data_IF_040988373276
#
_entry.id   IF_040988373276
#
_cell.length_a   1.000
_cell.length_b   1.000
_cell.length_c   1.000
_cell.angle_alpha   90.00
_cell.angle_beta   90.00
_cell.angle_gamma   90.00
#
_symmetry.space_group_name_H-M   'P 1'
#
loop_
_entity.id
_entity.type
_entity.pdbx_description
1 polymer ?
#
# COMPACT_ATOMS: atom_id res chain seq x y z
N UNK A 1 1.49 -2.22 -24.12
CA UNK A 1 1.57 -3.22 -23.86
C UNK A 1 0.47 -3.75 -22.46
N UNK A 2 -0.12 -2.51 -21.71
CA UNK A 2 -0.82 -2.35 -20.74
C UNK A 2 -2.46 -3.12 -20.95
N UNK A 3 -2.78 -2.38 -22.05
CA UNK A 3 -4.09 -2.41 -22.91
C UNK A 3 -4.28 -3.82 -23.49
N UNK A 4 -2.98 -4.48 -23.55
CA UNK A 4 -3.39 -5.69 -24.28
C UNK A 4 -3.20 -7.18 -23.18
N UNK A 5 -2.59 -6.69 -22.02
CA UNK A 5 -2.65 -7.21 -20.89
C UNK A 5 -4.42 -7.29 -20.42
N UNK A 6 -5.05 -6.57 -21.10
CA UNK A 6 -6.31 -6.11 -20.42
C UNK A 6 -7.24 -6.34 -21.88
N UNK A 7 -7.20 -6.84 -23.00
CA UNK A 7 -7.92 -7.05 -23.47
C UNK A 7 -9.13 -8.06 -23.02
N UNK A 8 -8.51 -9.14 -22.64
CA UNK A 8 -9.53 -9.77 -21.53
C UNK A 8 -10.18 -9.29 -20.55
N UNK A 9 -10.62 -8.16 -20.38
CA UNK A 9 -11.07 -7.85 -19.57
C UNK A 9 -11.38 -6.05 -19.81
N UNK A 10 -12.96 -6.09 -20.81
CA UNK A 10 -13.06 -5.58 -21.16
C UNK A 10 -13.55 -4.03 -20.09
N UNK A 11 -13.92 -4.23 -18.87
CA UNK A 11 -14.29 -3.03 -17.80
C UNK A 11 -12.94 -2.53 -17.76
N UNK A 12 -11.38 -3.05 -17.47
CA UNK A 12 -10.27 -2.76 -17.50
C UNK A 12 -9.95 -1.97 -18.36
N UNK A 13 -10.36 -1.73 -19.66
CA UNK A 13 -9.93 -1.29 -20.96
C UNK A 13 -11.06 -0.01 -20.76
N UNK A 14 -12.34 -0.06 -20.52
CA UNK A 14 -13.59 0.73 -20.05
C UNK A 14 -12.76 1.69 -18.81
N UNK A 15 -12.14 1.37 -17.97
CA UNK A 15 -11.81 2.21 -16.97
C UNK A 15 -10.46 3.03 -17.03
N UNK A 16 -9.34 1.72 -18.36
CA UNK A 16 -8.15 3.18 -18.21
C UNK A 16 -8.65 3.99 -19.53
N UNK A 17 -9.37 3.49 -20.26
CA UNK A 17 -10.34 5.05 -21.04
C UNK A 17 -10.40 5.70 -20.48
N UNK A 18 -11.56 5.69 -19.42
CA UNK A 18 -12.00 6.64 -19.03
C UNK A 18 -10.95 7.23 -17.95
N UNK A 19 -10.13 6.77 -17.62
CA UNK A 19 -8.81 7.27 -16.87
C UNK A 19 -7.85 8.15 -17.71
N UNK A 20 -7.87 7.80 -18.99
CA UNK A 20 -7.15 8.57 -20.38
C UNK A 20 -7.87 9.72 -20.44
N UNK A 21 -9.17 9.98 -20.71
CA UNK A 21 -10.14 10.50 -21.56
C UNK A 21 -10.63 11.66 -20.35
N UNK A 22 -10.78 10.80 -19.39
CA UNK A 22 -11.51 11.91 -17.74
C UNK A 22 -10.35 11.97 -16.52
N UNK A 23 -9.89 11.39 -16.57
CA UNK A 23 -9.33 10.82 -14.91
C UNK A 23 -7.78 11.33 -14.75
N UNK A 24 -7.72 12.44 -16.12
CA UNK A 24 -6.82 13.72 -15.86
C UNK A 24 -7.55 14.82 -14.72
N UNK A 25 -8.82 15.08 -15.00
CA UNK A 25 -9.55 15.66 -14.05
C UNK A 25 -10.09 15.18 -12.93
N UNK A 26 -10.27 13.87 -12.77
CA UNK A 26 -10.51 13.63 -11.13
C UNK A 26 -9.04 13.31 -10.02
N UNK A 27 -7.96 13.66 -10.37
CA UNK A 27 -6.72 14.15 -9.51
C UNK A 27 -6.60 15.15 -10.37
N UNK A 28 -7.21 16.28 -9.33
CA UNK A 28 -6.34 17.91 -9.73
C UNK A 28 -4.85 17.40 -10.36
N UNK A 29 -4.17 18.14 -11.21
CA UNK A 29 -2.84 18.28 -11.14
C UNK A 29 -2.71 19.02 -10.56
N UNK A 30 -1.54 18.96 -9.80
CA UNK A 30 -0.95 20.23 -8.91
C UNK A 30 -0.72 21.09 -9.99
N UNK A 31 -0.75 22.46 -9.93
CA UNK A 31 -0.06 23.64 -10.60
C UNK A 31 1.06 23.83 -9.97
N UNK A 32 2.21 23.23 -10.26
CA UNK A 32 3.39 23.49 -9.83
C UNK A 32 4.12 24.89 -9.48
N UNK A 33 3.89 25.69 -10.63
CA UNK A 33 4.26 27.04 -11.20
C UNK A 33 4.27 27.96 -9.99
N UNK A 34 3.50 27.85 -8.81
CA UNK A 34 3.67 28.45 -7.85
C UNK A 34 3.93 28.22 -6.10
N UNK A 35 4.51 27.00 -6.63
CA UNK A 35 5.70 26.41 -5.74
C UNK A 35 6.99 27.07 -5.65
N UNK A 36 7.85 26.84 -4.60
CA UNK A 36 9.46 27.44 -4.54
C UNK A 36 9.85 26.03 -5.15
N UNK A 37 10.90 26.17 -5.42
CA UNK A 37 11.61 25.54 -6.56
C UNK A 37 12.09 24.01 -5.45
N UNK A 38 12.25 24.10 -4.72
CA UNK A 38 12.22 23.28 -3.56
C UNK A 38 11.15 22.14 -3.36
N UNK A 39 10.12 22.98 -3.40
CA UNK A 39 8.73 22.09 -2.80
C UNK A 39 8.43 21.73 -4.45
N UNK A 40 8.83 21.84 -5.67
CA UNK A 40 8.86 21.33 -6.67
C UNK A 40 9.11 20.41 -7.11
N UNK A 41 10.89 20.55 -6.95
CA UNK A 41 11.76 18.96 -6.35
C UNK A 41 11.01 17.93 -5.34
N UNK A 42 10.44 18.49 -4.39
CA UNK A 42 9.94 17.46 -3.45
C UNK A 42 8.58 16.35 -3.98
N UNK A 43 8.25 17.70 -4.64
CA UNK A 43 7.11 16.32 -5.69
C UNK A 43 7.54 15.43 -6.82
N UNK A 44 8.66 16.21 -7.91
CA UNK A 44 9.10 15.56 -8.83
C UNK A 44 10.06 13.74 -8.10
N UNK A 45 10.78 14.26 -6.15
CA UNK A 45 11.21 13.02 -6.20
C UNK A 45 10.39 12.08 -5.35
N UNK A 46 8.61 13.05 -5.20
CA UNK A 46 7.49 11.67 -4.88
C UNK A 46 7.10 11.24 -6.43
N UNK A 47 6.72 11.58 -7.15
CA UNK A 47 6.50 10.95 -8.49
C UNK A 47 7.49 9.76 -8.99
N UNK A 48 8.79 10.18 -8.47
CA UNK A 48 10.04 9.53 -9.20
C UNK A 48 9.88 7.62 -8.06
N UNK A 49 9.43 7.93 -6.56
CA UNK A 49 9.77 7.25 -6.03
C UNK A 49 8.01 6.63 -5.75
N UNK A 50 7.10 6.80 -5.53
CA UNK A 50 6.15 6.43 -5.31
C UNK A 50 5.30 6.35 -6.45
N UNK A 51 5.44 6.32 -7.66
CA UNK A 51 4.50 6.28 -8.82
C UNK A 51 3.12 6.38 -8.53
N UNK A 52 2.04 5.62 -8.60
CA UNK A 52 0.50 5.63 -8.76
C UNK A 52 0.06 6.33 -7.06
N UNK A 53 1.00 6.30 -6.08
CA UNK A 53 0.38 6.91 -4.82
C UNK A 53 0.96 7.92 -5.03
N UNK A 54 2.02 8.73 -5.80
CA UNK A 54 1.67 10.37 -5.74
C UNK A 54 0.73 10.83 -5.95
N UNK A 55 -0.01 10.68 -7.28
CA UNK A 55 -1.18 10.95 -7.65
C UNK A 55 -2.11 11.15 -6.54
N UNK A 56 -2.41 10.48 -5.22
CA UNK A 56 -3.22 9.67 -4.86
C UNK A 56 -2.81 10.83 -3.16
N UNK A 57 -1.46 11.65 -3.20
CA UNK A 57 -0.55 12.35 -2.28
C UNK A 57 -1.21 13.66 -2.58
N UNK A 58 -0.76 13.84 -4.09
CA UNK A 58 -1.18 15.31 -4.82
C UNK A 58 -2.68 15.68 -4.74
N UNK A 59 -3.40 14.96 -4.75
CA UNK A 59 -5.06 15.11 -4.81
C UNK A 59 -5.31 15.28 -3.25
N UNK A 60 -4.89 15.42 -2.30
CA UNK A 60 -5.17 15.51 -0.85
C UNK A 60 -5.33 17.28 -0.68
N UNK A 61 -6.46 17.76 0.38
CA UNK A 61 -6.97 19.26 0.40
C UNK A 61 -5.87 19.74 1.45
N UNK A 62 -5.86 21.06 0.92
CA UNK A 62 -4.93 22.35 1.44
C UNK A 62 -3.66 21.94 2.03
N UNK A 63 -3.24 22.37 3.36
CA UNK A 63 -1.58 22.51 3.39
C UNK A 63 -1.34 21.14 4.27
N UNK A 64 -2.63 19.74 4.61
CA UNK A 64 -1.96 18.68 4.45
C UNK A 64 -1.28 18.27 3.16
N UNK A 65 -1.55 17.94 1.95
CA UNK A 65 -1.48 17.54 0.47
C UNK A 65 0.05 17.95 0.61
N UNK A 66 1.23 19.03 0.76
CA UNK A 66 2.49 19.42 1.09
C UNK A 66 2.93 18.92 2.45
N UNK A 67 2.55 18.91 3.54
CA UNK A 67 2.79 17.80 4.36
C UNK A 67 3.00 16.30 4.71
N UNK A 68 2.23 15.59 3.77
CA UNK A 68 1.86 13.88 3.66
C UNK A 68 3.00 14.32 3.01
N UNK A 69 3.18 14.76 1.25
CA UNK A 69 4.25 14.73 0.38
C UNK A 69 5.80 14.67 1.47
N UNK A 70 5.99 15.42 1.94
CA UNK A 70 7.30 15.53 2.77
C UNK A 70 7.67 14.52 3.97
N UNK A 71 6.41 14.28 4.74
CA UNK A 71 6.26 13.29 6.04
C UNK A 71 7.15 11.73 5.06
N UNK A 72 6.20 11.60 3.57
CA UNK A 72 6.32 10.01 3.02
C UNK A 72 8.20 10.74 1.89
N UNK A 73 8.58 11.33 1.64
CA UNK A 73 9.90 11.65 1.24
C UNK A 73 10.84 11.54 2.71
N UNK A 74 10.76 11.85 3.78
CA UNK A 74 11.47 11.87 4.68
C UNK A 74 11.73 10.35 5.20
N UNK A 75 10.51 9.85 5.50
CA UNK A 75 10.51 8.28 5.63
C UNK A 75 10.73 7.35 4.65
N UNK A 76 10.80 7.78 3.18
CA UNK A 76 11.33 7.08 1.81
C UNK A 76 12.79 6.95 2.21
N UNK A 77 13.22 8.40 2.81
CA UNK A 77 15.30 8.08 2.98
C UNK A 77 15.55 7.68 4.08
N UNK A 78 14.62 7.75 5.28
CA UNK A 78 15.24 6.57 6.24
C UNK A 78 14.89 5.19 6.16
N UNK A 79 14.06 4.71 5.29
CA UNK A 79 13.46 3.37 4.50
C UNK A 79 15.15 3.28 3.14
N UNK A 80 15.65 4.00 2.91
CA UNK A 80 16.70 4.15 2.12
C UNK A 80 17.89 3.77 2.48
N UNK A 81 17.84 4.44 3.93
CA UNK A 81 19.43 4.22 4.62
C UNK A 81 19.23 2.50 5.40
N UNK A 82 17.86 2.03 5.44
CA UNK A 82 17.34 0.93 6.19
C UNK A 82 18.05 -0.44 5.19
N UNK A 83 17.22 -0.18 3.78
CA UNK A 83 17.22 -1.43 2.82
C UNK A 83 19.14 -1.63 2.69
N UNK A 84 19.65 -0.42 2.24
CA UNK A 84 20.99 -0.24 1.72
C UNK A 84 22.03 -1.58 2.66
N UNK A 85 21.99 -2.52 1.62
CA UNK A 85 23.01 -3.52 1.83
C UNK A 85 24.76 -3.25 2.21
N UNK A 86 25.15 -2.39 1.32
CA UNK A 86 26.11 -1.61 1.42
C UNK A 86 26.68 -0.60 2.71
N UNK A 87 25.58 -0.48 3.17
CA UNK A 87 25.86 0.89 4.50
C UNK A 87 26.41 -0.29 5.91
N UNK A 88 27.51 -0.36 6.19
CA UNK A 88 27.95 -0.90 7.35
C UNK A 88 26.70 -0.94 9.07
N UNK A 89 26.49 -2.26 9.23
CA UNK A 89 25.60 -2.16 10.75
C UNK A 89 25.83 -0.89 11.15
N UNK A 90 27.06 -1.05 11.87
CA UNK A 90 27.93 0.13 13.04
C UNK A 90 26.66 1.41 12.34
N UNK A 91 27.66 2.11 11.11
CA UNK A 91 26.72 3.26 10.76
C UNK A 91 25.48 3.60 10.65
N UNK A 92 24.84 2.88 9.94
CA UNK A 92 23.42 2.79 9.49
C UNK A 92 22.21 2.68 11.21
N UNK A 93 23.45 2.22 11.75
CA UNK A 93 22.24 2.43 13.26
C UNK A 93 22.70 3.83 14.14
N UNK A 94 23.98 4.45 13.56
CA UNK A 94 24.03 5.85 13.91
C UNK A 94 23.22 6.82 13.19
N UNK A 95 23.05 6.56 12.00
CA UNK A 95 22.05 6.70 10.96
C UNK A 95 20.77 7.38 11.01
N UNK A 96 19.94 6.12 11.43
CA UNK A 96 18.90 5.50 11.51
C UNK A 96 18.25 6.26 13.37
N UNK A 97 19.16 6.29 13.66
CA UNK A 97 18.46 7.09 15.52
C UNK A 97 18.55 8.58 15.18
N UNK A 98 19.91 8.84 15.24
CA UNK A 98 19.78 10.77 14.42
C UNK A 98 19.23 10.74 13.79
N UNK A 99 18.42 10.11 12.54
CA UNK A 99 17.74 10.70 11.29
C UNK A 99 16.89 11.90 11.42
N UNK A 100 15.83 11.85 12.61
CA UNK A 100 15.03 12.85 12.94
C UNK A 100 15.78 14.25 13.23
N UNK A 101 17.37 14.07 13.90
CA UNK A 101 17.59 15.59 13.89
C UNK A 101 18.34 15.61 12.53
N UNK A 102 18.99 15.51 11.55
CA UNK A 102 19.07 15.90 10.62
C UNK A 102 17.50 16.63 9.48
N UNK A 103 16.23 16.15 10.07
CA UNK A 103 15.33 17.12 9.82
C UNK A 103 15.94 19.05 9.82
N UNK A 104 16.41 19.23 11.21
CA UNK A 104 16.99 20.34 11.27
C UNK A 104 18.37 20.83 11.06
N UNK A 105 18.82 20.05 9.91
CA UNK A 105 20.33 20.27 9.89
C UNK A 105 19.84 20.75 8.71
N UNK A 106 19.80 22.16 8.06
CA UNK A 106 20.09 22.63 6.68
C UNK A 106 21.13 22.51 5.19
N UNK A 107 21.94 21.61 6.08
CA UNK A 107 22.73 21.23 4.89
C UNK A 107 23.51 19.37 5.24
N UNK A 108 22.65 18.41 5.98
CA UNK A 108 22.84 17.04 5.97
C UNK A 108 22.07 17.02 4.92
N UNK A 109 23.39 15.84 4.11
CA UNK A 109 22.85 15.25 2.76
C UNK A 109 23.53 13.72 2.96
N UNK A 110 23.39 12.96 2.36
CA UNK A 110 24.38 11.28 2.30
C UNK A 110 24.28 10.87 0.78
N UNK A 111 25.66 10.98 0.44
CA UNK A 111 25.94 10.60 -0.90
C UNK A 111 26.58 9.37 -1.15
N UNK A 112 26.40 8.47 -0.10
CA UNK A 112 27.21 7.10 0.03
C UNK A 112 26.39 5.82 -0.38
N UNK A 113 24.69 6.03 -0.33
CA UNK A 113 24.07 5.21 -0.74
C UNK A 113 24.02 4.52 -1.87
N UNK A 114 24.18 3.02 -2.00
CA UNK A 114 23.53 2.60 -3.65
C UNK A 114 22.36 2.04 -3.75
N UNK A 115 21.43 2.57 -3.42
CA UNK A 115 19.83 2.71 -3.33
C UNK A 115 19.76 3.19 -4.39
N UNK A 116 18.18 2.45 -4.95
CA UNK A 116 17.22 3.07 -6.62
C UNK A 116 16.90 4.64 -5.88
N UNK A 117 16.55 4.78 -5.07
CA UNK A 117 16.03 5.79 -4.79
C UNK A 117 17.31 6.99 -4.11
N UNK A 118 18.27 6.79 -3.75
CA UNK A 118 19.27 7.28 -2.99
C UNK A 118 18.96 9.17 -3.55
N UNK A 119 18.79 9.29 -4.06
CA UNK A 119 18.34 10.85 -4.77
C UNK A 119 17.63 11.55 -3.76
N UNK A 120 16.86 11.09 -2.80
CA UNK A 120 16.22 11.33 -1.81
C UNK A 120 17.30 11.75 -0.62
N UNK A 121 17.98 11.20 -0.43
CA UNK A 121 18.83 11.21 0.46
C UNK A 121 20.40 12.27 -0.03
N UNK A 122 20.60 12.08 -1.18
CA UNK A 122 21.56 13.13 -1.84
C UNK A 122 20.98 14.78 -2.08
N UNK A 123 20.25 14.93 -1.89
CA UNK A 123 19.16 15.94 -2.40
C UNK A 123 18.43 16.49 -1.15
N UNK A 124 18.63 15.64 0.04
CA UNK A 124 17.88 15.83 1.51
C UNK A 124 17.61 17.38 2.25
N UNK A 125 18.88 18.49 1.65
CA UNK A 125 18.49 19.98 2.37
C UNK A 125 17.44 20.45 1.70
N UNK A 126 16.55 19.99 0.64
CA UNK A 126 15.36 20.46 -0.19
C UNK A 126 14.35 20.06 0.54
N UNK A 127 14.42 18.75 0.84
CA UNK A 127 13.20 17.92 1.52
C UNK A 127 13.24 18.52 3.38
N UNK A 128 14.30 18.70 3.62
CA UNK A 128 14.42 18.86 5.31
C UNK A 128 13.77 20.62 5.22
N UNK A 129 14.38 21.57 3.62
CA UNK A 129 13.84 22.75 3.97
C UNK A 129 12.73 23.13 3.92
N UNK A 130 11.58 22.19 3.14
CA UNK A 130 10.60 22.48 3.01
C UNK A 130 9.95 21.64 4.38
N UNK A 131 10.39 21.12 4.73
CA UNK A 131 9.92 20.10 6.18
C UNK A 131 9.74 21.43 7.30
N UNK A 132 10.95 22.39 7.46
CA UNK A 132 11.16 23.37 8.30
C UNK A 132 10.01 24.68 8.02
N UNK A 133 9.36 24.86 7.41
CA UNK A 133 8.58 25.74 6.84
C UNK A 133 6.96 25.03 7.30
N UNK A 134 7.07 23.82 7.37
CA UNK A 134 5.58 23.51 7.42
C UNK A 134 5.12 23.96 8.89
N UNK A 135 3.79 23.69 9.18
CA UNK A 135 3.32 23.99 10.42
C UNK A 135 3.87 23.32 11.93
N UNK A 136 3.99 24.14 12.75
CA UNK A 136 4.76 23.00 14.09
C UNK A 136 4.45 21.87 14.47
N UNK A 137 3.34 21.71 14.18
CA UNK A 137 2.14 20.76 14.92
C UNK A 137 2.67 19.58 13.56
N UNK A 138 2.86 19.62 12.57
CA UNK A 138 3.43 18.58 11.12
C UNK A 138 4.55 18.59 11.77
N UNK A 139 5.53 19.38 11.90
CA UNK A 139 6.85 19.34 12.40
C UNK A 139 6.81 18.28 13.12
N UNK A 140 6.16 18.47 14.47
CA UNK A 140 6.10 17.64 15.67
C UNK A 140 5.93 16.36 15.17
N UNK A 141 4.80 15.64 14.80
CA UNK A 141 4.84 14.88 14.11
C UNK A 141 5.76 13.78 13.25
N UNK A 142 6.05 14.77 12.30
CA UNK A 142 6.58 14.08 10.92
C UNK A 142 8.27 13.67 11.87
N UNK A 143 8.88 14.28 13.20
CA UNK A 143 10.27 14.07 13.50
C UNK A 143 9.94 12.92 14.35
N UNK A 144 8.40 13.37 15.67
CA UNK A 144 8.44 12.40 16.38
C UNK A 144 8.12 10.64 15.53
N UNK A 145 7.84 10.72 14.82
CA UNK A 145 7.82 9.31 14.17
C UNK A 145 8.69 8.66 13.32
N UNK A 146 9.48 9.72 12.65
CA UNK A 146 10.76 9.47 12.36
C UNK A 146 11.89 8.86 13.05
N UNK A 147 11.52 10.03 14.46
CA UNK A 147 13.07 8.89 15.31
C UNK A 147 12.11 7.89 16.02
N UNK A 148 10.73 7.59 16.12
CA UNK A 148 10.38 6.04 16.31
C UNK A 148 10.65 4.99 15.96
N UNK A 149 10.33 5.59 14.53
CA UNK A 149 10.60 4.37 13.43
C UNK A 149 11.82 4.04 13.06
N UNK A 150 13.25 5.37 13.01
CA UNK A 150 14.22 5.01 12.97
C UNK A 150 15.49 4.26 14.50
N UNK A 151 14.57 4.16 15.44
CA UNK A 151 15.12 3.67 16.74
C UNK A 151 14.46 2.23 16.75
N UNK A 152 13.02 1.70 16.07
CA UNK A 152 12.25 0.50 15.70
C UNK A 152 13.44 -0.38 14.82
N UNK A 153 13.63 0.33 13.82
CA UNK A 153 14.85 -0.10 12.76
C UNK A 153 15.60 -0.86 13.37
N UNK A 154 16.61 -0.33 14.12
CA UNK A 154 17.60 -0.42 14.68
C UNK A 154 17.22 -1.86 15.20
N UNK A 155 16.41 -2.19 15.88
CA UNK A 155 15.77 -3.36 16.85
C UNK A 155 16.21 -4.76 15.52
N UNK A 156 15.69 -4.42 14.29
CA UNK A 156 16.09 -5.70 13.42
C UNK A 156 16.72 -5.84 12.34
N UNK A 157 17.90 -4.59 12.42
CA UNK A 157 18.79 -5.01 11.64
C UNK A 157 19.89 -6.04 12.45
N UNK A 158 20.22 -6.48 13.24
CA UNK A 158 20.38 -7.49 13.68
C UNK A 158 19.77 -9.02 14.42
N UNK A 159 18.52 -8.91 14.37
CA UNK A 159 17.50 -9.47 14.82
C UNK A 159 16.73 -10.17 13.58
N UNK A 160 16.63 -11.63 13.38
CA UNK A 160 15.57 -12.04 12.58
C UNK A 160 14.42 -11.75 13.22
N UNK A 161 13.38 -11.79 12.21
CA UNK A 161 12.11 -12.43 12.43
C UNK A 161 11.55 -13.20 13.30
N UNK A 162 11.61 -13.38 14.08
CA UNK A 162 11.23 -15.50 14.76
C UNK A 162 9.55 -15.54 14.81
N UNK A 163 9.06 -14.75 15.85
CA UNK A 163 7.60 -14.93 16.11
C UNK A 163 6.72 -13.92 15.24
N UNK A 164 5.22 -14.58 15.35
CA UNK A 164 4.13 -13.86 14.80
C UNK A 164 4.19 -12.84 15.39
N UNK A 165 4.49 -12.10 17.06
CA UNK A 165 4.52 -10.99 17.82
C UNK A 165 5.89 -9.94 16.69
N UNK A 166 6.88 -10.79 16.61
CA UNK A 166 8.27 -10.11 16.66
C UNK A 166 7.79 -9.12 14.78
N UNK A 167 7.10 -10.08 14.22
CA UNK A 167 6.98 -9.97 13.03
C UNK A 167 5.39 -8.61 12.76
N UNK A 168 4.73 -8.54 13.84
CA UNK A 168 3.86 -8.00 14.17
C UNK A 168 4.49 -6.10 14.59
N UNK A 169 5.77 -6.60 15.44
CA UNK A 169 6.78 -5.32 16.18
C UNK A 169 7.19 -4.66 14.92
N UNK A 170 7.74 -5.30 14.17
CA UNK A 170 8.94 -5.25 13.22
C UNK A 170 7.71 -4.50 11.93
N UNK A 171 6.48 -4.82 11.42
CA UNK A 171 5.70 -4.16 10.91
C UNK A 171 5.18 -2.71 11.53
N UNK A 172 5.15 -2.59 12.83
CA UNK A 172 4.54 -1.60 13.30
C UNK A 172 6.04 -0.84 13.49
N UNK A 173 6.91 -0.79 13.47
CA UNK A 173 7.98 0.30 13.81
C UNK A 173 8.21 0.72 11.94
N UNK A 174 7.99 -0.21 10.95
CA UNK A 174 8.25 0.40 9.58
C UNK A 174 7.15 0.60 9.00
N UNK A 175 5.54 0.59 9.35
CA UNK A 175 4.37 0.88 8.83
C UNK A 175 3.68 1.54 9.46
N UNK A 176 3.08 0.46 10.95
CA UNK A 176 2.28 0.74 11.78
C UNK A 176 2.16 2.34 12.55
N UNK A 177 3.58 3.10 12.40
CA UNK A 177 4.04 4.15 12.86
C UNK A 177 3.43 5.01 12.00
N UNK A 178 3.47 4.84 10.86
CA UNK A 178 3.57 5.55 9.43
C UNK A 178 2.17 5.99 9.34
N UNK A 179 1.14 4.45 9.40
CA UNK A 179 -0.54 4.79 9.64
C UNK A 179 -0.34 6.30 11.06
N UNK A 180 -0.18 5.56 11.90
CA UNK A 180 -0.41 7.01 13.53
C UNK A 180 -0.11 8.32 12.98
N UNK A 181 1.30 8.38 12.38
CA UNK A 181 1.79 9.67 11.57
C UNK A 181 0.82 10.46 11.21
N UNK A 182 0.09 9.57 10.13
CA UNK A 182 -0.61 10.24 9.19
C UNK A 182 -2.22 10.36 10.29
N UNK A 183 -2.85 9.64 11.20
CA UNK A 183 -3.84 9.97 11.66
C UNK A 183 -3.55 11.06 12.10
N UNK A 184 -2.35 11.19 13.02
CA UNK A 184 -1.83 12.42 13.89
C UNK A 184 -1.78 14.07 12.87
N UNK A 185 -1.39 13.47 11.02
CA UNK A 185 -1.50 14.97 10.02
C UNK A 185 -2.63 15.44 10.26
N UNK A 186 -3.84 14.30 9.78
CA UNK A 186 -4.99 14.57 9.63
C UNK A 186 -5.71 15.54 10.48
N UNK A 187 -5.77 14.72 11.74
CA UNK A 187 -6.16 15.83 12.83
C UNK A 187 -5.95 17.31 13.07
N UNK A 188 -4.66 17.54 12.56
CA UNK A 188 -3.34 18.37 12.89
C UNK A 188 -3.77 19.82 11.70
N UNK A 189 -4.36 18.88 10.36
CA UNK A 189 -4.85 19.31 9.79
C UNK A 189 -6.11 20.48 9.74
N UNK A 190 -6.43 19.76 10.78
CA UNK A 190 -8.30 20.13 11.08
C UNK A 190 -9.12 19.64 9.89
N UNK A 191 -8.95 18.93 8.92
CA UNK A 191 -9.58 18.03 7.87
C UNK A 191 -10.74 16.93 8.86
N UNK A 192 -10.14 16.63 10.04
CA UNK A 192 -10.74 15.44 10.67
C UNK A 192 -10.70 15.73 12.27
N UNK A 193 -11.81 15.04 12.96
CA UNK A 193 -11.98 15.58 13.82
C UNK A 193 -10.86 14.71 15.20
N UNK A 194 -10.10 15.38 16.18
CA UNK A 194 -9.46 15.15 16.93
C UNK A 194 -8.99 13.89 17.51
N UNK A 195 -10.12 13.66 17.69
CA UNK A 195 -10.93 12.05 18.62
C UNK A 195 -10.01 10.89 17.80
N UNK A 196 -9.83 10.90 16.35
CA UNK A 196 -9.21 10.24 15.50
C UNK A 196 -7.99 9.65 16.61
N UNK A 197 -6.85 10.65 16.78
CA UNK A 197 -5.55 10.45 17.55
C UNK A 197 -5.78 9.56 17.95
N UNK A 198 -7.02 9.56 19.53
CA UNK A 198 -6.71 8.03 19.91
C UNK A 198 -6.66 6.73 19.72
N UNK A 199 -7.09 6.67 18.35
CA UNK A 199 -7.22 5.45 17.48
C UNK A 199 -5.99 4.49 17.18
N UNK A 200 -5.38 4.64 17.92
CA UNK A 200 -3.85 4.76 17.55
C UNK A 200 -3.64 3.31 17.29
N UNK A 201 -4.30 1.38 17.75
CA UNK A 201 -4.64 0.44 17.23
C UNK A 201 -4.93 0.65 15.90
N UNK A 202 -5.89 0.82 15.17
CA UNK A 202 -6.58 1.20 14.19
C UNK A 202 -5.70 1.57 13.13
N UNK A 203 -5.18 3.02 13.46
CA UNK A 203 -4.33 3.07 12.62
C UNK A 203 -3.04 2.74 12.82
N UNK A 204 -2.59 1.95 13.50
CA UNK A 204 -1.49 0.89 13.68
C UNK A 204 -1.92 -0.64 12.20
N UNK A 205 -3.28 -0.72 12.54
CA UNK A 205 -3.26 -1.90 12.02
C UNK A 205 -3.96 -1.50 10.26
N UNK A 206 -4.14 -0.35 9.97
CA UNK A 206 -4.02 0.12 8.63
C UNK A 206 -2.91 0.21 8.12
N UNK A 207 -1.44 0.47 8.98
CA UNK A 207 -0.18 -0.03 8.73
C UNK A 207 0.40 -1.09 8.25
N UNK A 208 0.06 -2.14 9.43
CA UNK A 208 -0.12 -3.78 9.01
C UNK A 208 -0.13 -4.06 8.03
N UNK A 209 -1.56 -3.95 7.50
CA UNK A 209 -2.44 -4.75 6.69
C UNK A 209 -1.32 -4.60 5.71
N UNK A 210 -1.17 -3.09 4.93
CA UNK A 210 0.02 -2.92 3.88
C UNK A 210 0.81 -3.51 3.94
N UNK A 211 1.64 -3.77 5.30
CA UNK A 211 2.95 -3.79 5.11
C UNK A 211 3.21 -5.39 4.91
N UNK A 212 2.37 -6.36 5.63
CA UNK A 212 2.47 -7.88 5.42
C UNK A 212 1.42 -7.88 4.30
N UNK A 213 0.75 -7.45 3.63
CA UNK A 213 0.40 -7.75 2.46
C UNK A 213 1.75 -7.61 1.42
N UNK A 214 2.56 -6.29 1.61
CA UNK A 214 3.94 -6.08 0.93
C UNK A 214 4.74 -7.43 1.01
N UNK A 215 5.15 -7.61 2.31
CA UNK A 215 5.95 -8.60 2.80
C UNK A 215 5.43 -10.12 2.50
N UNK A 216 4.34 -10.26 2.20
CA UNK A 216 4.08 -11.88 1.66
C UNK A 216 4.00 -11.78 -0.09
N UNK A 217 3.65 -10.89 -0.49
CA UNK A 217 3.74 -10.68 -2.17
C UNK A 217 4.95 -10.78 -2.71
N UNK A 218 6.22 -10.18 -1.79
CA UNK A 218 7.18 -9.76 -2.24
C UNK A 218 8.58 -10.43 -2.38
N UNK A 219 7.86 -12.16 -1.62
CA UNK A 219 8.57 -13.07 -0.96
C UNK A 219 9.96 -13.21 -2.36
N UNK A 220 9.96 -13.62 -3.31
CA UNK A 220 10.97 -13.96 -4.67
C UNK A 220 11.90 -12.78 -4.21
N UNK A 221 11.77 -11.14 -4.39
CA UNK A 221 12.17 -9.91 -4.55
C UNK A 221 13.08 -9.84 -3.29
N UNK A 222 12.46 -10.07 -1.99
CA UNK A 222 13.31 -10.23 -0.89
C UNK A 222 14.43 -11.29 -0.64
N UNK A 223 14.34 -12.17 -0.95
CA UNK A 223 15.03 -13.89 -0.86
C UNK A 223 16.08 -13.25 -2.21
N UNK A 224 16.14 -12.97 -2.93
CA UNK A 224 17.05 -12.97 -4.33
C UNK A 224 17.85 -11.51 -3.79
N UNK A 225 17.06 -10.28 -2.52
CA UNK A 225 17.81 -9.22 -2.42
C UNK A 225 18.76 -9.41 -0.75
N UNK A 226 18.98 -10.82 -0.47
CA UNK A 226 19.13 -11.40 0.74
C UNK A 226 18.70 -10.92 1.92
N UNK A 227 17.32 -11.14 2.20
CA UNK A 227 16.03 -10.12 3.03
C UNK A 227 14.87 -11.39 3.43
N UNK A 228 14.77 -11.08 4.63
CA UNK A 228 13.78 -12.43 5.28
C UNK A 228 13.00 -12.11 6.26
N UNK A 229 12.09 -11.78 5.91
CA UNK A 229 10.58 -11.00 6.71
C UNK A 229 9.79 -11.93 7.21
N UNK A 230 9.67 -13.16 6.31
CA UNK A 230 8.51 -13.85 6.96
C UNK A 230 8.39 -14.54 8.21
N UNK A 231 8.34 -14.59 9.34
CA UNK A 231 8.85 -15.44 10.63
C UNK A 231 8.65 -16.55 10.73
N UNK A 232 9.87 -16.77 11.47
CA UNK A 232 10.26 -18.53 11.57
C UNK A 232 9.13 -19.33 12.34
N UNK A 233 8.32 -18.87 13.02
CA UNK A 233 7.47 -19.21 13.88
C UNK A 233 6.18 -19.72 12.68
N UNK A 234 6.31 -19.16 11.66
CA UNK A 234 4.82 -19.39 10.57
C UNK A 234 5.70 -20.49 9.70
N UNK A 235 6.96 -20.24 9.19
CA UNK A 235 8.16 -20.49 7.92
C UNK A 235 8.32 -21.99 8.50
N UNK A 236 8.96 -22.09 9.61
CA UNK A 236 9.41 -23.54 9.86
C UNK A 236 8.66 -24.56 10.58
N UNK A 237 7.29 -24.55 10.23
CA UNK A 237 6.18 -25.40 9.82
C UNK A 237 6.05 -26.14 9.17
N UNK A 238 6.80 -25.57 8.16
CA UNK A 238 6.49 -26.29 6.39
C UNK A 238 7.90 -26.89 5.65
N UNK A 239 8.79 -26.10 6.04
CA UNK A 239 10.63 -25.99 5.57
C UNK A 239 11.54 -25.98 7.00
N UNK A 240 12.85 -26.65 6.68
CA UNK A 240 13.57 -26.46 7.75
C UNK A 240 14.11 -24.95 7.23
N UNK A 241 13.85 -24.39 5.90
CA UNK A 241 14.46 -23.22 5.51
C UNK A 241 13.74 -22.36 4.89
N UNK A 242 13.98 -20.88 5.26
CA UNK A 242 12.73 -20.28 4.08
C UNK A 242 13.01 -20.30 2.63
N UNK A 243 14.33 -20.27 2.37
CA UNK A 243 14.29 -20.49 0.96
C UNK A 243 14.14 -21.60 0.02
N UNK A 244 14.22 -22.80 0.95
CA UNK A 244 13.70 -24.14 0.35
C UNK A 244 12.21 -23.72 -0.45
N UNK A 245 11.38 -22.35 0.10
CA UNK A 245 10.04 -22.49 -1.31
C UNK A 245 10.58 -21.94 -2.37
N UNK A 246 11.26 -21.91 -2.91
CA UNK A 246 12.21 -21.50 -3.80
C UNK A 246 12.03 -22.70 -5.05
N UNK A 247 12.33 -24.04 -4.45
CA UNK A 247 11.95 -25.28 -4.68
C UNK A 247 11.22 -25.78 -5.22
N UNK A 248 11.21 -26.05 -6.73
CA UNK A 248 9.67 -26.51 -6.90
C UNK A 248 8.97 -27.91 -6.02
N UNK A 249 10.32 -28.93 -5.76
CA UNK A 249 9.72 -29.80 -4.75
C UNK A 249 8.93 -29.50 -3.31
N UNK A 250 9.16 -28.15 -3.05
CA UNK A 250 8.53 -27.66 -1.60
C UNK A 250 7.47 -26.91 -1.88
N UNK A 251 6.95 -27.01 -3.29
CA UNK A 251 5.74 -25.59 -3.51
C UNK A 251 4.30 -25.88 -3.35
N UNK A 252 4.18 -27.13 -2.59
CA UNK A 252 2.93 -27.70 -1.56
C UNK A 252 2.83 -26.84 0.11
N UNK A 253 4.30 -26.90 -0.06
CA UNK A 253 4.63 -26.51 1.73
C UNK A 253 4.53 -24.78 1.63
N UNK A 254 5.05 -24.07 0.75
CA UNK A 254 5.48 -22.68 0.60
C UNK A 254 3.89 -22.22 0.43
N UNK A 255 3.19 -22.78 -0.18
CA UNK A 255 1.59 -22.38 -0.46
C UNK A 255 0.91 -22.51 0.74
N UNK A 256 1.25 -23.84 1.56
CA UNK A 256 0.54 -23.61 2.90
C UNK A 256 0.82 -22.54 3.73
N UNK A 257 2.22 -22.76 3.90
CA UNK A 257 3.11 -21.13 4.43
C UNK A 257 2.51 -19.71 4.02
N UNK A 258 2.17 -20.00 2.59
CA UNK A 258 1.63 -18.61 1.96
C UNK A 258 -0.13 -18.10 2.87
N UNK A 259 -0.39 -19.17 2.52
CA UNK A 259 -1.53 -19.44 2.95
C UNK A 259 -2.24 -18.58 4.39
N UNK A 260 -1.26 -19.55 5.19
CA UNK A 260 -1.19 -19.21 7.33
C UNK A 260 -1.17 -17.39 7.11
N UNK A 261 -0.23 -17.54 6.48
CA UNK A 261 0.63 -15.59 6.42
C UNK A 261 -0.66 -14.63 5.85
N UNK A 262 -1.49 -15.09 4.72
CA UNK A 262 -2.75 -14.48 4.36
C UNK A 262 -3.63 -14.41 5.51
N UNK A 263 -4.02 -15.74 5.90
CA UNK A 263 -4.99 -15.72 6.95
C UNK A 263 -4.75 -14.88 8.34
N UNK A 264 -3.25 -15.24 8.97
CA UNK A 264 -2.94 -13.52 10.08
C UNK A 264 -3.13 -12.62 9.26
N UNK A 265 -2.70 -11.94 8.34
CA UNK A 265 -2.94 -10.93 7.49
C UNK A 265 -4.33 -10.53 7.57
N UNK A 266 -5.23 -10.93 7.30
CA UNK A 266 -6.65 -10.66 7.26
C UNK A 266 -7.20 -10.75 8.34
N UNK A 267 -7.22 -10.74 9.43
CA UNK A 267 -7.28 -10.35 10.90
C UNK A 267 -7.66 -9.00 11.01
N UNK A 268 -6.80 -8.30 10.89
CA UNK A 268 -6.71 -6.68 10.37
C UNK A 268 -7.88 -6.11 10.03
N UNK A 269 -8.62 -6.60 8.96
CA UNK A 269 -9.36 -5.86 8.16
C UNK A 269 -10.87 -5.36 9.09
N UNK A 270 -11.25 -6.20 9.97
CA UNK A 270 -12.32 -5.48 10.75
C UNK A 270 -11.79 -4.31 11.15
N UNK A 271 -10.35 -4.30 11.97
CA UNK A 271 -9.84 -3.09 12.23
C UNK A 271 -9.88 -1.89 11.40
N UNK A 272 -9.18 -2.34 10.08
CA UNK A 272 -9.17 -1.28 8.61
C UNK A 272 -10.65 -0.73 8.69
N UNK A 273 -11.81 -1.24 8.36
CA UNK A 273 -12.92 -1.19 8.24
C UNK A 273 -13.31 -0.20 9.18
N UNK A 274 -13.31 -0.72 10.21
CA UNK A 274 -13.60 0.43 11.54
C UNK A 274 -12.96 1.72 11.58
N UNK A 275 -11.59 1.71 11.64
CA UNK A 275 -10.62 2.93 10.98
C UNK A 275 -11.59 3.97 9.90
N UNK A 276 -11.42 3.36 8.91
CA UNK A 276 -12.34 3.93 7.22
C UNK A 276 -13.64 4.62 8.11
N UNK A 277 -14.19 3.94 8.90
CA UNK A 277 -15.86 4.47 9.29
C UNK A 277 -15.59 6.07 9.97
N UNK A 278 -14.22 6.21 10.78
CA UNK A 278 -14.13 7.43 11.26
C UNK A 278 -13.61 8.57 10.33
N UNK A 279 -13.42 8.23 9.48
CA UNK A 279 -12.77 9.16 8.54
C UNK A 279 -14.10 9.76 7.71
N UNK A 280 -13.79 11.20 7.69
CA UNK A 280 -15.40 12.27 6.90
C UNK A 280 -14.07 13.03 5.88
N UNK A 281 -13.24 13.48 5.60
CA UNK A 281 -12.95 13.91 4.65
C UNK A 281 -12.58 13.43 3.24
N UNK A 282 -12.99 13.42 2.35
CA UNK A 282 -13.22 12.97 1.25
C UNK A 282 -11.63 12.42 0.29
N UNK A 283 -10.96 13.68 0.47
CA UNK A 283 -9.73 13.91 -0.33
C UNK A 283 -8.58 12.95 0.99
N UNK A 284 -9.06 13.03 2.42
CA UNK A 284 -8.05 11.57 3.05
C UNK A 284 -8.86 10.20 3.11
N UNK A 285 -10.32 10.22 3.43
CA UNK A 285 -10.69 8.69 2.75
C UNK A 285 -10.20 8.01 1.60
N UNK A 286 -10.26 8.69 0.02
CA UNK A 286 -9.92 8.37 -0.64
C UNK A 286 -8.18 8.26 -0.63
N UNK A 287 -7.33 9.03 -0.02
CA UNK A 287 -5.65 8.56 0.32
C UNK A 287 -6.15 6.87 0.57
N UNK A 288 -6.68 7.04 2.00
CA UNK A 288 -6.88 5.61 3.20
C UNK A 288 -7.33 4.46 1.97
N UNK A 289 -8.32 5.09 1.54
CA UNK A 289 -9.42 3.63 1.22
C UNK A 289 -8.35 3.02 -0.40
N UNK A 290 -7.74 3.64 -1.06
CA UNK A 290 -6.93 2.98 -2.19
C UNK A 290 -6.17 2.02 -2.26
N UNK A 291 -5.02 2.23 -0.85
CA UNK A 291 -3.94 1.27 -0.70
C UNK A 291 -4.66 0.03 -0.24
N UNK A 292 -5.38 0.39 0.83
CA UNK A 292 -5.86 -1.01 1.53
C UNK A 292 -7.26 -1.87 0.87
N UNK A 293 -7.42 -1.33 -0.59
CA UNK A 293 -8.40 -2.17 -1.23
C UNK A 293 -7.50 -2.87 -2.96
N UNK A 294 -6.21 -2.14 -2.87
CA UNK A 294 -5.19 -2.42 -3.47
C UNK A 294 -4.48 -4.06 -2.66
N UNK A 295 -4.31 -3.50 -1.10
CA UNK A 295 -3.50 -4.69 -0.71
C UNK A 295 -4.65 -6.20 -0.35
N UNK A 296 -5.77 -5.71 -0.37
CA UNK A 296 -7.09 -6.95 -0.18
C UNK A 296 -6.93 -7.57 -1.93
N UNK A 297 -6.92 -6.98 -2.63
CA UNK A 297 -7.12 -7.66 -4.01
C UNK A 297 -5.68 -8.31 -4.38
N UNK A 298 -4.54 -7.79 -3.86
CA UNK A 298 -3.13 -8.58 -3.93
C UNK A 298 -3.25 -9.43 -3.18
N UNK A 299 -3.80 -9.58 -1.75
CA UNK A 299 -4.29 -11.07 -0.97
C UNK A 299 -4.49 -12.03 -1.81
N UNK A 300 -5.79 -11.46 -2.28
CA UNK A 300 -6.86 -12.26 -3.28
C UNK A 300 -6.01 -12.78 -4.31
N UNK A 301 -5.46 -11.81 -4.99
CA UNK A 301 -4.15 -12.47 -6.30
C UNK A 301 -2.98 -13.92 -5.36
N UNK A 302 -2.31 -13.32 -4.13
CA UNK A 302 -1.29 -14.58 -3.90
C UNK A 302 -1.97 -15.95 -3.13
N UNK A 303 -3.19 -15.46 -2.39
CA UNK A 303 -4.17 -17.00 -1.71
C UNK A 303 -3.75 -17.74 -2.59
N UNK A 304 -3.78 -18.86 -2.28
CA UNK A 304 -3.19 -20.49 -2.30
C UNK A 304 -2.57 -20.39 -4.21
N UNK A 305 -2.18 -19.35 -4.22
CA UNK A 305 -0.98 -18.87 -5.52
C UNK A 305 0.53 -19.63 -5.73
N UNK A 306 0.84 -20.57 -6.30
CA UNK A 306 2.25 -21.42 -6.03
C UNK A 306 3.16 -19.91 -7.00
N UNK A 307 2.45 -19.00 -7.93
CA UNK A 307 3.06 -17.76 -8.34
C UNK A 307 4.16 -16.96 -7.98
N UNK A 308 3.70 -16.78 -6.80
CA UNK A 308 4.49 -15.82 -5.62
C UNK A 308 6.11 -16.27 -5.37
N UNK A 309 6.28 -18.03 -5.41
CA UNK A 309 7.69 -18.53 -5.07
C UNK A 309 8.03 -18.10 -6.90
N UNK A 310 7.88 -18.03 -8.00
CA UNK A 310 8.25 -17.86 -8.96
C UNK A 310 8.87 -16.74 -9.86
N UNK A 311 7.53 -15.66 -9.41
CA UNK A 311 7.53 -14.43 -10.15
C UNK A 311 6.79 -13.00 -9.32
N UNK A 312 7.29 -12.16 -9.84
CA UNK A 312 7.00 -10.74 -9.18
C UNK A 312 5.59 -10.95 -9.61
N UNK A 313 4.54 -11.31 -8.76
CA UNK A 313 3.14 -11.03 -9.20
C UNK A 313 2.67 -10.12 -8.84
N UNK A 314 1.91 -9.08 -9.81
CA UNK A 314 1.17 -7.88 -9.50
C UNK A 314 -0.22 -7.55 -10.06
N UNK A 315 -1.11 -6.89 -9.53
CA UNK A 315 -2.55 -6.60 -9.33
C UNK A 315 -2.37 -6.16 -11.14
N UNK A 316 -3.25 -6.30 -12.03
CA UNK A 316 -3.10 -5.27 -13.13
C UNK A 316 -3.25 -4.16 -13.04
N UNK A 317 -2.82 -3.18 -14.33
CA UNK A 317 -3.00 -1.89 -14.11
C UNK A 317 -4.09 -1.12 -14.62
N UNK A 318 -5.25 -1.91 -15.51
CA UNK A 318 -6.71 -1.88 -14.97
C UNK A 318 -7.60 -1.94 -14.00
N UNK A 319 -7.42 -3.09 -13.42
CA UNK A 319 -7.65 -3.51 -12.12
C UNK A 319 -7.75 -2.30 -10.86
N UNK A 320 -6.20 -2.07 -11.32
CA UNK A 320 -5.35 -0.84 -10.00
C UNK A 320 -6.42 0.17 -9.87
N UNK A 321 -6.44 0.82 -11.88
CA UNK A 321 -7.36 1.75 -11.83
C UNK A 321 -8.70 2.03 -11.45
N UNK A 322 -9.26 0.80 -11.89
CA UNK A 322 -10.58 0.73 -11.33
C UNK A 322 -10.89 0.59 -9.85
N UNK A 323 -10.27 0.17 -8.95
CA UNK A 323 -9.93 0.00 -7.59
C UNK A 323 -9.69 1.82 -7.39
N UNK A 324 -9.23 2.56 -7.65
CA UNK A 324 -8.98 4.00 -7.71
C UNK A 324 -9.81 4.80 -8.32
N UNK A 325 -11.13 4.35 -9.20
CA UNK A 325 -12.03 5.09 -9.66
C UNK A 325 -13.21 4.82 -8.81
N UNK A 326 -13.09 3.46 -8.21
CA UNK A 326 -14.40 2.87 -7.78
C UNK A 326 -13.85 3.54 -5.59
N UNK A 327 -12.53 4.04 -5.13
CA UNK A 327 -12.58 4.58 -3.98
C UNK A 327 -12.81 5.77 -3.12
N UNK A 328 -14.34 6.03 -4.02
CA UNK A 328 -15.10 6.78 -3.64
C UNK A 328 -15.88 7.19 -2.30
N UNK A 329 -16.41 6.14 -1.70
CA UNK A 329 -17.40 5.97 -0.46
C UNK A 329 -17.23 4.54 0.31
N UNK A 330 -17.71 4.07 1.36
CA UNK A 330 -17.66 3.80 2.57
C UNK A 330 -18.42 2.23 2.21
N UNK A 331 -19.53 2.75 1.03
CA UNK A 331 -20.00 1.37 0.40
C UNK A 331 -19.19 1.01 -0.49
N UNK A 332 -18.73 1.69 -1.58
CA UNK A 332 -17.69 1.02 -1.95
C UNK A 332 -16.82 0.08 -1.87
N UNK A 333 -15.79 0.56 -0.75
CA UNK A 333 -14.92 0.59 -0.30
C UNK A 333 -15.67 -1.15 0.71
N UNK A 334 -16.36 -1.52 1.24
CA UNK A 334 -17.17 -2.60 1.87
C UNK A 334 -17.25 -3.40 0.67
N UNK A 335 -17.78 -3.41 -0.53
CA UNK A 335 -18.29 -3.85 -1.56
C UNK A 335 -16.87 -4.47 -2.25
N UNK A 336 -16.06 -3.84 -2.28
CA UNK A 336 -14.55 -4.22 -2.95
C UNK A 336 -13.93 -5.86 -1.88
N UNK A 337 -13.92 -5.26 -0.60
CA UNK A 337 -13.15 -5.97 0.14
C UNK A 337 -14.05 -7.23 0.54
N UNK A 338 -15.53 -7.19 0.56
CA UNK A 338 -16.27 -8.04 0.62
C UNK A 338 -16.41 -9.00 -0.64
N UNK A 339 -16.01 -8.52 -2.01
CA UNK A 339 -15.23 -9.45 -3.61
C UNK A 339 -14.32 -9.83 -3.58
N UNK A 340 -13.31 -8.99 -3.05
CA UNK A 340 -12.27 -10.11 -2.70
C UNK A 340 -12.00 -11.28 -1.66
N UNK A 341 -12.95 -10.99 -0.80
CA UNK A 341 -13.31 -11.99 0.56
C UNK A 341 -13.66 -13.37 -0.06
N UNK A 342 -14.41 -12.94 -1.00
CA UNK A 342 -15.30 -14.02 -1.02
C UNK A 342 -14.51 -14.58 -2.66
N UNK A 343 -13.78 -13.53 -3.34
CA UNK A 343 -12.57 -14.15 -4.61
C UNK A 343 -11.95 -15.47 -3.41
N UNK A 344 -11.19 -15.29 -2.26
CA UNK A 344 -10.26 -15.71 -1.09
C UNK A 344 -11.37 -17.43 -0.81
N UNK A 345 -11.99 -16.75 -0.54
CA UNK A 345 -12.90 -18.03 0.32
C UNK A 345 -12.76 -19.23 -0.48
N UNK A 346 -13.09 -18.46 -2.16
CA UNK A 346 -13.60 -19.95 -3.46
C UNK A 346 -12.34 -20.83 -3.50
N UNK A 347 -10.79 -20.29 -3.05
CA UNK A 347 -9.86 -20.83 -3.48
C UNK A 347 -8.89 -21.39 -2.47
N UNK A 348 -9.80 -21.78 -1.11
CA UNK A 348 -9.80 -22.47 0.04
C UNK A 348 -9.91 -23.80 -0.39
N UNK A 349 -8.63 -24.37 -0.52
CA UNK A 349 -8.53 -25.74 -0.65
C UNK A 349 -8.60 -26.69 0.91
N UNK A 350 -9.42 -27.88 0.44
CA UNK A 350 -10.04 -28.49 1.76
C UNK A 350 -8.92 -29.13 2.46
N UNK A 351 -7.38 -29.66 1.65
CA UNK A 351 -5.98 -29.97 2.39
C UNK A 351 -5.62 -28.92 3.12
N UNK A 352 -6.07 -27.43 3.14
CA UNK A 352 -5.50 -26.46 3.50
C UNK A 352 -5.23 -26.28 5.07
N UNK A 353 -3.91 -26.23 6.00
CA UNK A 353 -4.25 -26.54 7.60
C UNK A 353 -5.12 -25.18 8.17
N UNK A 354 -4.84 -23.95 7.58
CA UNK A 354 -5.29 -22.94 7.60
C UNK A 354 -6.94 -22.53 7.28
N UNK A 355 -7.46 -24.10 6.53
CA UNK A 355 -8.38 -23.34 5.60
C UNK A 355 -9.84 -23.29 6.14
N UNK A 356 -9.98 -23.40 7.52
CA UNK A 356 -11.36 -23.36 8.43
C UNK A 356 -10.83 -22.23 9.06
N UNK A 357 -9.98 -21.63 9.76
CA UNK A 357 -9.62 -20.42 10.26
C UNK A 357 -9.63 -19.46 9.13
N UNK A 358 -9.29 -19.45 8.10
CA UNK A 358 -9.18 -18.66 6.76
C UNK A 358 -10.94 -18.50 6.68
N UNK A 359 -11.75 -19.19 6.27
CA UNK A 359 -13.62 -19.51 6.51
C UNK A 359 -14.21 -18.65 7.19
N UNK A 360 -13.92 -18.83 8.69
CA UNK A 360 -13.94 -18.11 9.51
C UNK A 360 -14.07 -16.52 9.58
N UNK A 361 -12.62 -16.43 9.89
CA UNK A 361 -11.91 -14.65 9.52
C UNK A 361 -13.13 -14.10 8.26
N UNK A 362 -12.60 -14.73 6.90
CA UNK A 362 -14.01 -14.24 5.76
C UNK A 362 -15.15 -13.99 5.93
N UNK A 363 -15.48 -15.20 6.63
CA UNK A 363 -17.01 -15.13 7.03
C UNK A 363 -17.55 -14.03 8.33
N UNK A 364 -16.51 -13.33 9.45
CA UNK A 364 -16.96 -12.41 9.66
C UNK A 364 -16.54 -11.06 9.39
N UNK A 365 -15.53 -10.64 8.07
CA UNK A 365 -15.22 -10.12 7.38
C UNK A 365 -16.72 -9.66 6.75
N UNK A 366 -17.24 -10.51 5.64
CA UNK A 366 -18.19 -10.60 5.17
C UNK A 366 -19.50 -10.05 5.95
N UNK A 367 -19.97 -10.56 7.17
CA UNK A 367 -21.23 -9.40 7.68
C UNK A 367 -20.37 -8.55 8.72
N UNK A 368 -19.65 -7.67 8.71
CA UNK A 368 -18.67 -6.59 8.77
C UNK A 368 -19.19 -5.70 8.07
N UNK A 369 -19.12 -5.83 6.68
CA UNK A 369 -19.50 -5.65 5.27
C UNK A 369 -21.01 -5.64 4.93
N UNK A 370 -22.19 -6.14 6.01
CA UNK A 370 -23.12 -6.63 5.29
C UNK A 370 -23.65 -6.98 4.73
N UNK A 371 -22.79 -8.48 3.69
CA UNK A 371 -22.70 -9.64 3.05
C UNK A 371 -23.19 -10.53 3.40
N UNK A 372 -24.16 -11.43 2.38
CA UNK A 372 -24.28 -12.50 2.82
C UNK A 372 -23.37 -13.74 2.67
N UNK A 373 -22.64 -13.95 3.51
CA UNK A 373 -21.66 -15.57 3.19
C UNK A 373 -22.01 -16.51 2.57
N UNK A 374 -23.09 -17.01 2.15
CA UNK A 374 -23.90 -17.69 1.71
C UNK A 374 -24.57 -17.25 0.03
N UNK A 375 -24.03 -16.05 -0.21
CA UNK A 375 -24.65 -14.89 -1.30
C UNK A 375 -23.48 -15.87 -2.34
N UNK A 376 -23.46 -17.12 -3.23
CA UNK A 376 -22.49 -17.29 -4.46
C UNK A 376 -22.59 -16.39 -5.80
N UNK A 377 -24.07 -15.45 -5.72
CA UNK A 377 -23.80 -14.71 -6.63
C UNK A 377 -22.73 -13.79 -6.94
N UNK A 378 -21.95 -14.19 -8.16
CA UNK A 378 -21.07 -13.00 -8.34
C UNK A 378 -21.69 -11.99 -9.39
N UNK A 379 -21.45 -11.62 -8.06
CA UNK A 379 -21.58 -9.65 -7.98
C UNK A 379 -20.29 -9.10 -8.15
N UNK A 380 -19.88 -9.05 -9.79
CA UNK A 380 -18.67 -8.90 -10.00
C UNK A 380 -18.46 -7.56 -9.78
N UNK A 381 -17.86 -7.01 -9.63
CA UNK A 381 -17.33 -5.20 -9.16
C UNK A 381 -17.78 -4.41 -10.34
N UNK A 382 -17.71 -5.03 -11.22
CA UNK A 382 -18.45 -5.13 -12.63
C UNK A 382 -20.24 -4.93 -12.84
N UNK A 383 -20.86 -5.28 -11.94
CA UNK A 383 -22.16 -4.85 -11.51
C UNK A 383 -22.33 -3.28 -10.58
N UNK A 384 -21.52 -3.45 -9.62
CA UNK A 384 -21.71 -2.13 -9.20
C UNK A 384 -21.49 -0.91 -9.71
N UNK A 385 -20.58 -0.76 -10.73
CA UNK A 385 -19.81 0.16 -11.52
C UNK A 385 -20.89 0.23 -12.46
N UNK A 386 -21.75 -0.41 -12.88
CA UNK A 386 -23.10 -0.69 -14.37
C UNK A 386 -24.22 -0.38 -13.51
N UNK A 387 -24.69 0.01 -12.50
CA UNK A 387 -25.84 -0.20 -11.45
C UNK A 387 -25.80 1.58 -10.98
N UNK A 388 -24.65 2.01 -10.72
CA UNK A 388 -24.80 3.63 -9.90
C UNK A 388 -24.10 4.56 -11.08
N UNK A 389 -23.38 3.91 -11.93
CA UNK A 389 -23.74 4.89 -13.15
C UNK A 389 -24.85 5.09 -14.51
N UNK A 390 -26.42 5.21 -13.87
CA UNK A 390 -26.70 6.03 -14.94
C UNK A 390 -26.48 7.09 -15.85
N UNK A 391 -25.65 6.54 -16.73
CA UNK A 391 -25.32 7.61 -18.10
C UNK A 391 -26.02 7.24 -19.47
N UNK A 392 -26.75 7.73 -19.78
CA UNK A 392 -27.99 7.40 -21.10
C UNK A 392 -26.77 6.23 -22.37
N UNK A 393 -27.69 5.74 -22.75
CA UNK A 393 -27.28 4.54 -24.26
C UNK A 393 -26.56 6.02 -24.69
N UNK A 394 -25.49 5.34 -25.20
CA UNK A 394 -24.97 5.75 -26.24
C UNK A 394 -24.12 4.56 -27.11
N UNK A 395 -24.95 3.81 -27.22
CA UNK A 395 -24.94 2.81 -28.56
C UNK A 395 -24.50 3.84 -29.69
N UNK A 396 -23.18 3.73 -30.15
CA UNK A 396 -22.54 4.01 -31.41
C UNK A 396 -20.81 4.45 -31.34
N UNK A 397 -20.53 5.36 -30.22
CA UNK A 397 -19.12 5.70 -30.17
C UNK A 397 -17.87 4.59 -29.96
N UNK A 398 -18.24 3.88 -29.07
CA UNK A 398 -17.74 2.33 -29.17
C UNK A 398 -17.63 1.50 -30.10
N UNK A 399 -18.03 1.49 -31.07
CA UNK A 399 -18.01 0.95 -32.65
C UNK A 399 -17.11 2.21 -33.53
N UNK A 400 -17.21 3.44 -32.93
CA UNK A 400 -16.41 4.38 -33.80
C UNK A 400 -14.85 4.26 -33.14
N UNK A 401 -15.05 3.96 -32.69
CA UNK A 401 -13.46 3.96 -31.94
C UNK A 401 -12.40 2.52 -32.01
N UNK A 402 -13.68 1.45 -31.93
CA UNK A 402 -12.72 0.13 -32.43
C UNK A 402 -13.18 -0.01 -33.94
N UNK A 403 -13.14 0.73 -34.94
CA UNK A 403 -13.37 1.42 -36.39
C UNK A 403 -12.46 2.21 -36.77
N UNK A 404 -11.65 2.70 -35.58
CA UNK A 404 -10.66 3.55 -35.53
C UNK A 404 -9.34 3.13 -35.43
N UNK A 405 -9.47 1.61 -34.97
CA UNK A 405 -8.36 1.21 -34.26
C UNK A 405 -7.47 0.36 -35.45
N UNK A 406 -8.72 -0.23 -36.08
CA UNK A 406 -8.97 -1.51 -37.13
C UNK A 406 -8.20 -0.55 -38.12
N UNK A 407 -8.10 0.30 -38.40
CA UNK A 407 -7.68 1.11 -39.73
C UNK A 407 -5.93 1.88 -39.74
N UNK A 408 -5.42 2.19 -38.35
CA UNK A 408 -4.43 2.22 -37.96
C UNK A 408 -3.20 1.37 -38.05
N UNK A 409 -3.42 -0.26 -37.39
CA UNK A 409 -2.52 -1.41 -37.61
C UNK A 409 -2.12 -2.00 -38.58
N UNK A 410 -2.79 -1.85 -40.07
CA UNK A 410 -1.98 -2.04 -40.64
C UNK A 410 -1.01 -1.56 -41.18
#
# INVERSE_FOLDING_TARGET
MDLLKSLAHPTEIYALLQYKLVGQNVVHSLDTSSLSPDMQRCYELLNQTSRSFAAVIQALDGDLRPAVCIFYLVLRALDTIEDDMTIPPDTKIVLLKAFHTYLYDPKWNFTQSQEKDKAVLEEFPKISGEFRKLRSRYQEVISEIAQKMGAGMTVFLTNKVNTMEEWDEYCHYVAGLVGIGLTQLFAASGLEDPSIEGNTRLANSMGLFLQKTNIIRDYLEDIVQDREFWPKEAWSQFANDLRDFQKPSKRRDAIRCLNFLITSTLKLLPDVLQYMSYIKNQSIFNFCAIPQMMAIATLALCYNNGKVFEDMIKIRKGQAVQLIMQSNSSNSLQKIIAYYSKEIFNKIDSTDPSGEETRSILTHILLVCNEDPLDTNRSTAVGIALSQYKAPIISTTALIVLSYIYWYTQ
#
